data_IF_557773284449
#
_entry.id   IF_557773284449
#
_cell.length_a   1.000
_cell.length_b   1.000
_cell.length_c   1.000
_cell.angle_alpha   90.00
_cell.angle_beta   90.00
_cell.angle_gamma   90.00
#
_symmetry.space_group_name_H-M   'P 1'
#
loop_
_entity.id
_entity.type
_entity.pdbx_description
1 polymer ?
#
# COMPACT_ATOMS: atom_id res chain seq x y z
N UNK A 1 -32.20 -2.21 17.69
CA UNK A 1 -31.36 -2.79 16.30
C UNK A 1 -32.00 -3.17 15.48
N UNK A 2 -32.56 -2.40 14.40
CA UNK A 2 -32.93 -3.70 13.39
C UNK A 2 -33.26 -2.86 12.31
N UNK A 3 -32.10 -1.73 12.48
CA UNK A 3 -31.80 -1.45 10.87
C UNK A 3 -31.16 -2.84 10.17
N UNK A 4 -31.37 -3.06 9.23
CA UNK A 4 -31.29 -4.09 8.40
C UNK A 4 -29.66 -3.65 7.33
N UNK A 5 -29.78 -2.19 6.86
CA UNK A 5 -29.51 -1.84 5.81
C UNK A 5 -27.86 -1.92 6.01
N UNK A 6 -27.27 -1.88 5.28
CA UNK A 6 -25.42 -2.02 5.12
C UNK A 6 -25.59 -0.19 5.40
N UNK A 7 -24.15 -0.12 5.43
CA UNK A 7 -23.63 1.44 5.72
C UNK A 7 -23.49 2.37 4.35
N UNK A 8 -23.57 1.48 3.39
CA UNK A 8 -23.41 2.09 1.89
C UNK A 8 -25.43 2.67 1.33
N UNK A 9 -25.80 1.53 1.88
CA UNK A 9 -27.56 2.11 1.37
C UNK A 9 -27.52 3.15 2.43
N UNK A 10 -27.61 3.30 3.37
CA UNK A 10 -27.74 4.46 4.76
C UNK A 10 -27.45 5.68 4.19
N UNK A 11 -26.06 5.21 3.71
CA UNK A 11 -25.07 6.64 2.90
C UNK A 11 -25.93 7.19 1.93
N UNK A 12 -26.49 6.14 0.56
CA UNK A 12 -27.07 6.38 -0.49
C UNK A 12 -28.53 7.22 -0.06
N UNK A 13 -29.59 6.74 0.86
CA UNK A 13 -30.38 7.12 1.00
C UNK A 13 -30.42 8.66 1.93
N UNK A 14 -29.65 8.87 2.78
CA UNK A 14 -29.19 9.96 3.39
C UNK A 14 -28.73 10.76 2.38
N UNK A 15 -28.01 10.68 1.12
CA UNK A 15 -27.91 11.49 0.71
C UNK A 15 -29.00 11.97 -0.66
N UNK A 16 -29.78 10.93 -1.01
CA UNK A 16 -31.09 11.21 -1.47
C UNK A 16 -32.04 12.29 -0.60
N UNK A 17 -32.42 12.08 0.17
CA UNK A 17 -33.01 12.60 1.13
C UNK A 17 -32.26 14.11 2.11
N UNK A 18 -31.00 14.66 1.29
CA UNK A 18 -30.26 15.72 1.69
C UNK A 18 -29.96 15.58 3.55
N UNK A 19 -30.37 14.22 3.98
CA UNK A 19 -29.43 14.27 5.27
C UNK A 19 -28.25 14.43 5.33
N UNK A 20 -27.38 15.59 5.58
CA UNK A 20 -26.33 15.62 5.41
C UNK A 20 -25.38 15.07 6.39
N UNK A 21 -26.03 15.55 7.83
CA UNK A 21 -24.91 14.50 9.04
C UNK A 21 -25.71 13.22 9.15
N UNK A 22 -26.38 12.12 8.09
CA UNK A 22 -26.62 10.86 8.39
C UNK A 22 -25.15 10.67 7.09
N UNK A 23 -25.11 11.51 5.91
CA UNK A 23 -23.92 11.62 4.82
C UNK A 23 -22.90 11.21 5.97
N UNK A 24 -22.14 12.24 6.61
CA UNK A 24 -21.04 12.45 7.45
C UNK A 24 -20.89 11.16 8.75
N UNK A 25 -21.75 11.25 9.59
CA UNK A 25 -21.68 9.65 9.94
C UNK A 25 -21.12 8.11 9.30
N UNK A 26 -22.17 8.00 8.05
CA UNK A 26 -21.95 7.16 7.53
C UNK A 26 -20.57 7.28 6.75
N UNK A 27 -19.78 8.14 6.09
CA UNK A 27 -18.56 8.51 5.47
C UNK A 27 -17.34 7.72 6.69
N UNK A 28 -17.65 8.62 7.37
CA UNK A 28 -16.53 8.58 8.35
C UNK A 28 -16.52 7.18 9.40
N UNK A 29 -17.77 6.26 9.58
CA UNK A 29 -17.57 5.07 9.72
C UNK A 29 -16.96 4.02 8.90
N UNK A 30 -17.18 4.06 7.48
CA UNK A 30 -16.85 3.50 6.39
C UNK A 30 -14.83 3.62 6.79
N UNK A 31 -14.67 5.29 6.82
CA UNK A 31 -13.14 5.56 6.72
C UNK A 31 -12.40 4.47 7.91
N UNK A 32 -13.23 4.73 8.96
CA UNK A 32 -12.97 4.36 10.42
C UNK A 32 -12.69 2.78 10.13
N UNK A 33 -13.22 2.29 9.53
CA UNK A 33 -13.97 0.61 9.81
C UNK A 33 -12.59 0.68 8.88
N UNK A 34 -12.83 0.96 7.36
CA UNK A 34 -11.71 0.68 6.44
C UNK A 34 -10.39 0.34 7.12
N UNK A 35 -9.76 1.70 7.61
CA UNK A 35 -8.69 2.22 8.17
C UNK A 35 -7.80 0.96 9.40
N UNK A 36 -9.03 0.83 10.38
CA UNK A 36 -8.66 -0.17 11.26
C UNK A 36 -8.69 -1.63 10.78
N UNK A 37 -9.04 -2.56 9.57
CA UNK A 37 -8.98 -3.38 9.16
C UNK A 37 -7.55 -3.74 8.35
N UNK A 38 -7.94 -2.63 7.32
CA UNK A 38 -6.17 -2.22 6.46
C UNK A 38 -5.30 -2.46 7.49
N UNK A 39 -4.90 -1.44 8.84
CA UNK A 39 -3.54 -1.34 9.56
C UNK A 39 -4.04 -3.11 10.43
N UNK A 40 -4.83 -3.33 11.15
CA UNK A 40 -4.75 -5.08 11.29
C UNK A 40 -4.37 -5.75 10.19
N UNK A 41 -4.89 -6.08 9.07
CA UNK A 41 -4.02 -6.84 8.20
C UNK A 41 -2.70 -6.26 7.71
N UNK A 42 -2.43 -5.19 8.13
CA UNK A 42 -0.65 -4.76 8.18
C UNK A 42 -0.04 -5.43 8.74
N UNK A 43 -0.49 -5.31 10.21
CA UNK A 43 0.08 -6.31 11.50
C UNK A 43 0.28 -7.55 11.28
N UNK A 44 -0.79 -8.10 10.64
CA UNK A 44 -0.76 -9.12 10.36
C UNK A 44 0.22 -10.21 9.66
N UNK A 45 0.43 -9.50 8.90
CA UNK A 45 1.45 -9.93 7.30
C UNK A 45 3.05 -9.44 8.09
N UNK A 46 3.27 -8.59 8.73
CA UNK A 46 3.86 -8.17 9.61
C UNK A 46 4.64 -9.39 10.59
N UNK A 47 3.56 -10.09 11.39
CA UNK A 47 3.68 -10.91 12.52
C UNK A 47 4.07 -12.32 11.35
N UNK A 48 3.76 -12.24 10.81
CA UNK A 48 3.54 -13.53 9.52
C UNK A 48 4.83 -13.65 8.93
N UNK A 49 4.87 -12.76 7.97
CA UNK A 49 6.48 -12.36 7.16
C UNK A 49 7.73 -12.11 8.38
N UNK A 50 7.95 -11.88 9.42
CA UNK A 50 8.52 -11.65 10.77
C UNK A 50 9.01 -13.37 11.07
N UNK A 51 8.37 -14.20 11.66
CA UNK A 51 8.31 -15.59 11.60
C UNK A 51 8.81 -16.01 10.66
N UNK A 52 8.32 -15.73 9.33
CA UNK A 52 9.05 -16.70 7.89
C UNK A 52 10.60 -16.16 8.39
N UNK A 53 10.97 -15.15 8.06
CA UNK A 53 12.15 -14.10 8.31
C UNK A 53 13.29 -14.78 9.74
N UNK A 54 12.75 -14.70 10.62
CA UNK A 54 13.38 -15.15 11.94
C UNK A 54 13.54 -16.88 11.80
N UNK A 55 12.84 -17.62 10.82
CA UNK A 55 12.82 -19.31 10.86
C UNK A 55 13.87 -19.74 9.61
N UNK A 56 13.09 -18.84 8.44
CA UNK A 56 13.67 -19.46 7.25
C UNK A 56 14.67 -18.17 6.45
N UNK A 57 14.82 -17.08 7.01
CA UNK A 57 15.57 -15.78 6.49
C UNK A 57 15.20 -15.84 5.31
N UNK A 58 15.68 -14.37 5.11
CA UNK A 58 15.49 -12.75 3.96
C UNK A 58 14.62 -13.75 2.72
N UNK A 59 15.36 -15.00 2.37
CA UNK A 59 15.47 -15.27 1.12
C UNK A 59 13.81 -16.10 0.70
N UNK A 60 13.43 -16.76 1.84
CA UNK A 60 11.92 -17.35 2.37
C UNK A 60 11.10 -16.55 2.57
N UNK A 61 11.36 -14.87 2.89
CA UNK A 61 10.52 -14.17 2.79
C UNK A 61 10.19 -13.20 1.32
N UNK A 62 11.23 -13.16 0.65
CA UNK A 62 10.96 -13.18 -0.73
C UNK A 62 10.33 -13.26 -1.67
N UNK A 63 10.21 -15.18 -1.14
CA UNK A 63 9.73 -16.22 -1.65
C UNK A 63 8.09 -16.16 -1.55
N UNK A 64 7.96 -15.78 -0.36
CA UNK A 64 6.78 -16.40 0.37
C UNK A 64 5.89 -15.00 0.03
N UNK A 65 6.35 -13.94 -0.72
CA UNK A 65 5.80 -12.12 -0.96
C UNK A 65 5.74 -12.67 -2.50
N UNK A 66 6.32 -12.69 -3.12
CA UNK A 66 6.06 -13.58 -4.83
C UNK A 66 5.11 -14.25 -5.25
N UNK A 67 4.92 -15.79 -4.23
CA UNK A 67 3.72 -16.04 -4.13
C UNK A 67 2.62 -16.30 -3.80
N UNK A 68 2.62 -14.98 -2.92
CA UNK A 68 0.94 -14.28 -2.70
C UNK A 68 0.90 -13.47 -3.89
N UNK A 69 1.98 -12.74 -4.27
CA UNK A 69 1.70 -11.94 -5.60
C UNK A 69 1.60 -12.51 -7.09
N UNK A 70 2.14 -13.43 -7.09
CA UNK A 70 1.74 -14.54 -8.36
C UNK A 70 0.13 -15.30 -8.19
N UNK A 71 0.15 -15.32 -6.97
CA UNK A 71 -1.54 -16.29 -6.57
C UNK A 71 -2.53 -15.48 -6.33
N UNK A 72 -2.03 -14.10 -6.15
CA UNK A 72 -3.37 -13.29 -5.85
C UNK A 72 -3.66 -11.91 -6.93
N UNK A 73 -2.60 -11.25 -7.05
CA UNK A 73 -2.73 -10.17 -7.34
C UNK A 73 -2.73 -10.23 -9.47
N UNK A 74 -1.92 -11.17 -9.67
CA UNK A 74 -1.88 -11.16 -11.01
C UNK A 74 -3.15 -11.28 -11.88
N UNK A 75 -4.02 -12.21 -11.86
CA UNK A 75 -5.17 -12.18 -12.63
C UNK A 75 -5.96 -10.77 -12.35
N UNK A 76 -6.33 -10.31 -11.42
CA UNK A 76 -6.23 -8.75 -10.90
C UNK A 76 -5.72 -7.64 -11.71
N UNK A 77 -4.69 -7.99 -11.75
CA UNK A 77 -3.40 -6.84 -12.47
C UNK A 77 -3.52 -7.45 -13.80
N UNK A 78 -3.64 -8.56 -14.24
CA UNK A 78 -3.16 -8.66 -15.75
C UNK A 78 -4.15 -7.90 -17.02
N UNK A 79 -5.49 -7.11 -16.68
CA UNK A 79 -6.17 -6.55 -17.99
C UNK A 79 -5.82 -5.22 -17.30
N UNK A 80 -5.53 -4.96 -16.06
CA UNK A 80 -5.44 -3.42 -15.32
C UNK A 80 -3.86 -2.85 -16.37
N UNK A 81 -3.23 -3.85 -16.08
CA UNK A 81 -1.62 -3.25 -16.54
C UNK A 81 -1.61 -3.76 -18.25
N UNK A 82 -2.78 -3.57 -19.04
CA UNK A 82 -2.40 -2.94 -20.47
C UNK A 82 -2.70 -2.09 -20.69
N UNK A 83 -3.34 -1.49 -19.45
CA UNK A 83 -3.86 0.12 -19.93
C UNK A 83 -3.10 1.47 -18.83
N UNK A 84 -2.30 1.98 -19.08
CA UNK A 84 -1.43 3.06 -18.32
C UNK A 84 -2.49 3.76 -17.64
N UNK A 85 -3.73 4.29 -18.39
CA UNK A 85 -4.27 5.16 -17.33
C UNK A 85 -5.28 4.69 -16.61
N UNK A 86 -6.05 3.48 -17.22
CA UNK A 86 -6.32 2.77 -15.92
C UNK A 86 -5.54 2.21 -14.52
N UNK A 87 -4.08 1.97 -14.42
CA UNK A 87 -3.20 1.96 -13.70
C UNK A 87 -3.04 3.34 -12.96
N UNK A 88 -2.95 4.24 -13.32
CA UNK A 88 -2.96 5.12 -12.89
C UNK A 88 -4.63 5.67 -11.89
N UNK A 89 -5.67 5.62 -12.70
CA UNK A 89 -6.77 5.83 -12.09
C UNK A 89 -7.24 5.00 -11.02
N UNK A 90 -6.51 3.37 -10.94
CA UNK A 90 -6.14 2.48 -10.14
C UNK A 90 -5.54 3.14 -8.77
N UNK A 91 -4.70 3.34 -8.60
CA UNK A 91 -3.21 4.05 -7.69
C UNK A 91 -4.42 5.00 -7.04
N UNK A 92 -4.64 6.08 -8.11
CA UNK A 92 -5.07 7.38 -7.06
C UNK A 92 -6.14 7.03 -6.53
N UNK A 93 -7.46 6.07 -6.64
CA UNK A 93 -8.68 6.07 -6.45
C UNK A 93 -8.04 4.65 -5.09
N UNK A 94 -7.27 4.14 -5.23
CA UNK A 94 -6.95 3.30 -3.86
C UNK A 94 -6.32 4.25 -2.98
N UNK A 95 -5.31 5.27 -3.25
CA UNK A 95 -4.84 5.91 -2.23
C UNK A 95 -5.94 6.50 -1.42
N UNK A 96 -6.75 7.71 -2.52
CA UNK A 96 -7.88 8.51 -1.88
C UNK A 96 -8.65 7.66 -1.43
N UNK A 97 -9.45 6.54 -1.76
CA UNK A 97 -10.34 5.39 -0.90
C UNK A 97 -9.41 5.36 0.78
N UNK A 98 -8.41 5.11 0.18
CA UNK A 98 -7.78 4.35 1.69
C UNK A 98 -7.69 5.58 3.09
N UNK A 99 -7.80 6.59 2.22
CA UNK A 99 -7.65 8.14 3.25
C UNK A 99 -6.18 8.25 3.65
N UNK A 100 -4.78 8.28 2.41
CA UNK A 100 -3.99 8.57 2.52
C UNK A 100 -3.90 9.86 2.25
N UNK A 101 -2.85 10.93 2.82
CA UNK A 101 -2.28 11.59 2.76
C UNK A 101 -1.44 11.74 1.54
N UNK A 102 -2.11 12.15 0.08
CA UNK A 102 -0.84 11.83 -0.64
C UNK A 102 -0.96 13.43 -1.84
N UNK A 103 -0.20 13.73 -2.28
CA UNK A 103 0.57 14.67 -3.59
C UNK A 103 0.50 14.01 -4.92
N UNK A 104 0.45 14.33 -6.28
CA UNK A 104 0.73 13.75 -7.18
C UNK A 104 1.12 14.87 -8.11
N UNK A 105 2.51 14.50 -8.42
CA UNK A 105 3.26 15.81 -9.56
C UNK A 105 3.41 14.92 -11.07
N UNK A 106 3.29 15.58 -11.91
CA UNK A 106 3.05 14.79 -13.39
C UNK A 106 4.60 16.03 -14.20
N UNK A 107 4.80 15.12 -14.95
CA UNK A 107 5.73 16.26 -16.09
C UNK A 107 5.69 15.23 -17.28
N UNK A 108 6.29 15.88 -18.51
CA UNK A 108 6.28 15.22 -19.92
C UNK A 108 6.37 13.85 -19.96
N UNK A 109 7.14 13.14 -19.00
CA UNK A 109 7.56 11.80 -18.88
C UNK A 109 6.98 10.67 -17.92
N UNK A 110 6.46 11.21 -16.33
CA UNK A 110 6.08 10.47 -15.71
C UNK A 110 5.11 11.27 -14.78
N UNK A 111 3.64 9.78 -13.85
CA UNK A 111 3.53 10.47 -12.87
C UNK A 111 3.54 9.77 -11.65
N UNK A 112 4.10 11.38 -10.38
CA UNK A 112 4.29 10.90 -9.48
C UNK A 112 3.19 10.77 -8.25
N UNK A 113 3.19 9.51 -8.12
CA UNK A 113 2.35 9.95 -6.52
C UNK A 113 2.83 9.95 -5.30
N UNK A 114 3.21 10.82 -4.49
CA UNK A 114 4.13 11.11 -2.82
C UNK A 114 3.27 11.15 -2.07
N UNK A 115 3.49 9.67 -0.96
CA UNK A 115 2.41 9.16 -0.41
C UNK A 115 3.59 9.94 0.91
N UNK A 116 2.58 11.05 1.81
CA UNK A 116 3.36 11.46 2.60
C UNK A 116 3.30 10.89 4.15
N UNK A 117 2.03 10.02 4.05
CA UNK A 117 1.98 9.28 5.46
C UNK A 117 1.39 7.76 4.93
N UNK A 118 2.44 6.56 5.18
CA UNK A 118 1.72 5.69 5.20
C UNK A 118 0.95 5.29 6.31
N UNK A 119 -0.76 5.23 6.25
CA UNK A 119 -1.72 4.50 6.91
C UNK A 119 -1.33 2.91 7.57
N UNK A 120 -0.36 1.95 6.78
CA UNK A 120 -0.26 0.45 6.96
C UNK A 120 1.25 0.83 7.58
N UNK A 121 2.07 0.63 6.87
CA UNK A 121 3.99 0.62 7.10
C UNK A 121 4.34 1.52 7.98
N UNK A 122 4.21 2.99 7.38
CA UNK A 122 4.33 3.72 8.15
C UNK A 122 3.58 3.57 9.73
N UNK A 123 2.48 3.89 10.00
CA UNK A 123 1.82 3.54 10.97
C UNK A 123 2.25 2.60 11.89
N UNK A 124 2.46 1.02 11.88
CA UNK A 124 3.28 0.28 12.22
C UNK A 124 4.53 1.05 12.94
N UNK A 125 5.35 1.33 12.57
CA UNK A 125 6.72 1.94 12.59
C UNK A 125 6.56 3.14 13.63
N UNK A 126 5.99 3.99 13.41
CA UNK A 126 5.34 5.37 14.12
C UNK A 126 4.79 4.56 14.94
N UNK A 127 4.25 3.93 15.95
CA UNK A 127 3.67 2.70 16.90
C UNK A 127 4.86 2.08 17.56
N UNK A 128 6.05 2.28 17.06
CA UNK A 128 7.70 1.58 16.96
C UNK A 128 6.92 0.03 17.60
N UNK A 129 6.23 -0.67 17.07
CA UNK A 129 6.03 -1.74 17.01
C UNK A 129 6.96 -2.62 16.24
N UNK A 130 8.38 -3.71 16.97
CA UNK A 130 9.54 -4.18 16.09
C UNK A 130 9.45 -5.51 15.47
N UNK A 131 9.06 -5.51 14.02
CA UNK A 131 8.81 -6.52 13.49
C UNK A 131 10.24 -6.87 12.66
N UNK A 132 10.78 -7.83 12.09
CA UNK A 132 11.27 -8.71 11.09
C UNK A 132 11.57 -7.62 10.20
N UNK A 133 12.85 -7.31 9.60
CA UNK A 133 13.54 -5.96 8.68
C UNK A 133 14.46 -7.35 7.61
N UNK A 134 14.84 -6.54 6.32
CA UNK A 134 15.76 -7.36 5.78
C UNK A 134 17.28 -7.21 6.50
N UNK A 135 17.69 -7.96 6.28
CA UNK A 135 19.19 -7.93 6.92
C UNK A 135 19.91 -7.30 6.17
N UNK A 136 20.19 -8.19 4.75
CA UNK A 136 20.94 -7.53 3.43
C UNK A 136 20.08 -6.35 2.36
N UNK A 137 21.17 -5.50 1.28
CA UNK A 137 20.26 -4.90 0.26
C UNK A 137 19.83 -5.98 -0.75
N UNK A 138 18.87 -5.80 -1.20
CA UNK A 138 18.21 -6.60 -2.41
C UNK A 138 17.08 -6.03 -3.05
N UNK A 139 17.16 -6.22 -4.25
CA UNK A 139 16.48 -5.41 -4.98
C UNK A 139 14.53 -5.64 -4.95
N UNK A 140 13.95 -6.70 -4.45
CA UNK A 140 12.90 -7.00 -3.72
C UNK A 140 12.65 -6.26 -2.16
N UNK A 141 13.97 -5.14 -1.53
CA UNK A 141 13.52 -4.69 -0.63
C UNK A 141 14.73 -3.23 -0.74
N UNK A 142 14.51 -3.00 -1.87
CA UNK A 142 14.58 -1.09 -2.32
C UNK A 142 15.96 -1.27 -2.39
N UNK A 143 16.81 -2.26 -2.65
CA UNK A 143 18.90 -2.61 -2.53
C UNK A 143 18.92 -1.69 -1.23
N UNK A 144 17.83 -1.86 -0.27
CA UNK A 144 18.43 -1.25 1.32
C UNK A 144 18.49 -2.01 1.94
N UNK A 145 19.12 -1.98 3.77
CA UNK A 145 18.72 -3.13 4.44
C UNK A 145 18.08 -2.64 5.33
N UNK A 146 17.72 -3.27 6.54
CA UNK A 146 16.78 -2.95 7.49
C UNK A 146 15.38 -2.38 6.67
N UNK A 147 14.81 -2.58 6.07
CA UNK A 147 13.65 -2.68 5.27
C UNK A 147 12.53 -3.55 5.99
N UNK A 148 11.43 -3.09 6.89
CA UNK A 148 10.32 -3.79 7.26
C UNK A 148 10.00 -4.84 6.51
N UNK A 149 10.04 -6.04 6.42
CA UNK A 149 9.34 -7.05 5.52
C UNK A 149 8.30 -6.92 4.70
N UNK A 150 6.92 -6.10 6.00
CA UNK A 150 5.94 -5.92 5.17
C UNK A 150 6.61 -4.71 4.13
N UNK A 151 7.43 -3.95 4.54
CA UNK A 151 7.37 -2.43 2.80
C UNK A 151 8.03 -3.29 1.92
N UNK A 152 8.53 -4.10 1.87
CA UNK A 152 8.93 -4.91 0.45
C UNK A 152 7.51 -5.54 -0.41
N UNK A 153 6.48 -6.11 0.43
CA UNK A 153 5.48 -6.07 -0.93
C UNK A 153 5.12 -4.93 -1.59
N UNK A 154 5.10 -3.75 -1.33
CA UNK A 154 5.07 -2.45 -2.09
C UNK A 154 5.86 -2.89 -3.32
N UNK A 155 7.64 -2.74 -3.22
CA UNK A 155 8.55 -3.23 -4.62
C UNK A 155 8.07 -4.12 -5.40
N UNK A 156 7.55 -5.61 -4.47
CA UNK A 156 6.71 -6.54 -5.41
C UNK A 156 5.87 -6.41 -6.32
N UNK A 157 5.02 -5.65 -5.03
CA UNK A 157 3.51 -5.67 -6.14
C UNK A 157 3.30 -4.64 -7.07
N UNK A 158 4.03 -3.33 -7.05
CA UNK A 158 4.16 -2.38 -7.67
C UNK A 158 4.96 -2.10 -8.81
N UNK A 159 6.35 -3.51 -8.50
CA UNK A 159 7.33 -3.07 -10.07
C UNK A 159 8.08 -4.40 -10.31
N UNK A 160 8.26 -5.06 -9.70
CA UNK A 160 8.72 -6.75 -9.95
C UNK A 160 7.78 -7.26 -10.62
N UNK A 161 6.59 -7.57 -10.03
CA UNK A 161 5.62 -8.27 -10.50
C UNK A 161 4.74 -7.60 -11.90
N UNK A 162 4.59 -6.52 -12.20
CA UNK A 162 4.53 -5.70 -13.39
C UNK A 162 5.37 -6.27 -14.70
N UNK A 163 6.72 -5.78 -14.16
CA UNK A 163 8.09 -6.62 -14.84
C UNK A 163 8.08 -7.57 -15.07
N UNK A 164 7.88 -8.75 -14.34
CA UNK A 164 7.77 -10.11 -14.54
C UNK A 164 6.78 -10.86 -15.44
N UNK A 165 5.65 -9.28 -15.78
CA UNK A 165 4.07 -9.35 -16.56
C UNK A 165 4.54 -8.74 -18.04
N UNK A 166 5.62 -7.81 -18.31
CA UNK A 166 6.11 -7.65 -19.79
C UNK A 166 5.90 -6.03 -19.52
N UNK A 167 5.12 -5.80 -18.01
CA UNK A 167 5.12 -4.43 -17.98
C UNK A 167 5.98 -3.15 -17.14
N UNK A 168 7.12 -2.93 -18.26
CA UNK A 168 8.32 -2.07 -17.37
C UNK A 168 8.32 -0.13 -17.46
N UNK A 169 6.99 0.11 -16.44
CA UNK A 169 6.79 1.73 -16.55
C UNK A 169 6.08 1.39 -15.41
N UNK A 170 5.94 1.12 -14.55
CA UNK A 170 6.13 1.11 -12.89
C UNK A 170 7.19 1.24 -12.04
N UNK A 171 7.16 2.04 -10.81
CA UNK A 171 8.88 1.93 -10.04
C UNK A 171 8.01 2.62 -8.69
N UNK A 172 8.39 1.96 -7.95
CA UNK A 172 8.39 2.55 -6.26
C UNK A 172 9.48 2.14 -5.18
N UNK A 173 9.49 3.45 -5.10
CA UNK A 173 10.75 4.14 -3.99
C UNK A 173 10.18 4.05 -2.46
N UNK A 174 10.62 3.35 -2.04
CA UNK A 174 10.68 3.84 -0.27
C UNK A 174 11.32 4.36 0.24
N UNK A 175 10.59 5.39 1.08
CA UNK A 175 10.71 6.18 1.93
C UNK A 175 12.27 5.81 2.69
N UNK A 176 13.18 6.85 3.13
CA UNK A 176 14.07 6.53 4.09
C UNK A 176 13.66 6.51 5.36
N UNK A 177 13.88 5.34 6.30
CA UNK A 177 13.85 5.19 7.56
C UNK A 177 15.48 5.69 8.07
N UNK A 178 15.27 6.53 8.57
CA UNK A 178 16.74 6.97 9.34
C UNK A 178 16.95 6.88 10.74
N UNK A 179 18.08 5.92 11.15
CA UNK A 179 18.09 5.22 12.55
C UNK A 179 19.35 6.26 13.27
N UNK A 180 19.30 7.73 13.09
CA UNK A 180 20.15 8.73 13.84
C UNK A 180 19.43 9.52 15.02
N UNK A 181 19.15 9.15 16.30
CA UNK A 181 18.56 9.39 17.47
C UNK A 181 17.57 9.32 17.59
N UNK A 182 16.92 7.79 17.39
CA UNK A 182 15.61 6.96 17.10
C UNK A 182 13.96 7.70 16.78
N UNK A 183 14.33 8.78 16.04
CA UNK A 183 13.44 9.20 15.80
C UNK A 183 13.00 8.69 14.22
N UNK A 184 11.91 8.89 13.80
CA UNK A 184 11.07 8.14 12.37
C UNK A 184 11.04 9.48 11.24
N UNK A 185 12.60 9.85 10.62
CA UNK A 185 12.06 10.76 9.95
C UNK A 185 11.39 10.42 8.60
N UNK A 186 10.33 9.91 8.29
CA UNK A 186 9.71 9.23 7.08
C UNK A 186 10.20 9.92 5.77
N UNK A 187 10.93 9.76 4.97
CA UNK A 187 10.81 10.85 3.42
C UNK A 187 9.74 10.21 2.98
N UNK A 188 8.58 10.65 2.40
CA UNK A 188 7.53 10.31 1.42
C UNK A 188 8.22 8.96 0.69
N UNK A 189 7.09 8.00 1.05
CA UNK A 189 7.12 6.69 -0.77
C UNK A 189 6.87 7.26 -1.76
N UNK A 190 7.54 6.85 -3.15
CA UNK A 190 6.86 7.25 -4.42
C UNK A 190 6.65 5.80 -5.74
N UNK A 191 5.07 6.22 -5.67
CA UNK A 191 5.11 5.01 -6.94
C UNK A 191 5.18 6.38 -8.04
N UNK A 192 5.82 6.01 -8.97
CA UNK A 192 5.84 6.83 -10.56
C UNK A 192 5.66 5.51 -11.44
N UNK A 193 5.01 6.10 -12.60
CA UNK A 193 4.36 5.39 -13.84
C UNK A 193 4.94 6.34 -14.91
N UNK A 194 5.59 5.70 -15.69
CA UNK A 194 6.28 6.65 -16.67
C UNK A 194 4.90 5.96 -17.62
N UNK A 195 5.16 7.57 -19.08
CA UNK A 195 4.00 7.39 -19.56
C UNK A 195 5.02 6.76 -21.25
N UNK A 196 5.92 6.62 -21.47
CA UNK A 196 6.47 6.46 -22.67
C UNK A 196 7.55 5.35 -22.44
N UNK A 197 7.97 4.71 -21.16
CA UNK A 197 8.58 3.58 -21.37
C UNK A 197 7.65 2.55 -21.77
#
# INVERSE_FOLDING_TARGET
MNDKRTNKERLIEAAKENDLQTVEICAETAEKVFLNVNYSQANFFSCLLSYVGEKFGDEAVRDALLYVADYTWKDSYSELLKDKQKVIDFWLNNYACATFDFDVEEDEEKLTIIIKECKTGGKILKDSKKFGVSKEPADWCFNKKNIPYYCSHCKINKEIVPKMMGYDYCEFECGVFKEKSGEYVQNPCKMIIYKSK
#
